data_IF_902071272601
#
_entry.id   IF_902071272601
#
_cell.length_a   1.000
_cell.length_b   1.000
_cell.length_c   1.000
_cell.angle_alpha   90.00
_cell.angle_beta   90.00
_cell.angle_gamma   90.00
#
_symmetry.space_group_name_H-M   'P 1'
#
loop_
_entity.id
_entity.type
_entity.pdbx_description
1 polymer ?
#
# COMPACT_ATOMS: atom_id res chain seq x y z
N UNK A 1 -49.42 40.08 -26.60
CA UNK A 1 -49.26 39.22 -26.80
C UNK A 1 -47.87 38.75 -26.07
N UNK A 2 -47.70 39.13 -25.85
CA UNK A 2 -47.22 38.57 -25.49
C UNK A 2 -46.14 37.75 -24.89
N UNK A 3 -45.80 37.55 -24.82
CA UNK A 3 -44.52 37.09 -24.62
C UNK A 3 -44.41 35.90 -24.06
N UNK A 4 -43.85 36.03 -24.30
CA UNK A 4 -43.05 35.07 -23.62
C UNK A 4 -42.52 34.73 -23.00
N UNK A 5 -42.16 34.24 -22.89
CA UNK A 5 -41.80 34.20 -22.98
C UNK A 5 -40.84 33.43 -22.76
N UNK A 6 -40.22 33.22 -22.10
CA UNK A 6 -39.22 32.45 -21.88
C UNK A 6 -38.93 32.30 -21.43
N UNK A 7 -37.95 31.59 -20.84
CA UNK A 7 -37.28 31.60 -20.36
C UNK A 7 -36.69 30.71 -20.27
N UNK A 8 -36.26 30.76 -19.93
CA UNK A 8 -35.02 29.84 -20.03
C UNK A 8 -34.55 29.27 -19.19
N UNK A 9 -34.47 28.28 -19.03
CA UNK A 9 -33.85 28.20 -18.06
C UNK A 9 -32.97 27.94 -18.44
N UNK A 10 -32.06 27.66 -17.74
CA UNK A 10 -31.10 26.92 -17.90
C UNK A 10 -30.62 26.53 -16.72
N UNK A 11 -30.46 25.72 -16.73
CA UNK A 11 -30.19 25.22 -15.72
C UNK A 11 -28.84 25.06 -15.71
N UNK A 12 -28.19 24.47 -15.75
CA UNK A 12 -27.44 24.60 -15.36
C UNK A 12 -27.25 23.90 -14.97
N UNK A 13 -25.82 23.08 -14.95
CA UNK A 13 -25.16 22.02 -14.99
C UNK A 13 -24.01 22.20 -13.63
N UNK A 14 -24.36 21.49 -13.42
CA UNK A 14 -23.97 21.16 -12.45
C UNK A 14 -22.88 20.11 -12.37
N UNK A 15 -22.29 19.87 -12.50
CA UNK A 15 -21.55 19.23 -12.69
C UNK A 15 -20.99 18.94 -11.57
N UNK A 16 -21.04 18.71 -10.64
CA UNK A 16 -20.39 18.16 -10.23
C UNK A 16 -19.24 17.21 -10.24
N UNK A 17 -18.50 17.66 -9.94
CA UNK A 17 -17.41 17.06 -10.58
C UNK A 17 -17.13 15.56 -9.42
N UNK A 18 -17.56 15.26 -9.07
CA UNK A 18 -17.62 14.42 -8.02
C UNK A 18 -16.41 14.00 -8.21
N UNK A 19 -16.50 12.80 -9.13
CA UNK A 19 -15.58 12.63 -9.57
C UNK A 19 -14.25 12.91 -9.15
N UNK A 20 -13.87 13.66 -8.78
CA UNK A 20 -12.44 14.02 -8.70
C UNK A 20 -11.61 13.31 -8.06
N UNK A 21 -12.42 12.33 -6.89
CA UNK A 21 -11.29 12.19 -5.88
C UNK A 21 -10.66 10.94 -6.08
N UNK A 22 -9.82 10.92 -7.29
CA UNK A 22 -8.99 9.94 -7.12
C UNK A 22 -7.94 9.93 -6.25
N UNK A 23 -8.58 9.45 -5.24
CA UNK A 23 -7.14 9.90 -4.00
C UNK A 23 -7.00 8.29 -3.81
N UNK A 24 -5.12 8.19 -4.12
CA UNK A 24 -4.47 7.07 -3.86
C UNK A 24 -5.20 6.62 -2.25
N UNK A 25 -5.52 5.24 -2.25
CA UNK A 25 -5.41 5.27 -0.72
C UNK A 25 -4.59 4.22 -0.45
N UNK A 26 -4.17 3.45 -1.46
CA UNK A 26 -2.88 2.25 -0.98
C UNK A 26 -1.54 3.00 -1.90
N UNK A 27 -0.27 2.80 -0.78
CA UNK A 27 1.09 2.83 -1.48
C UNK A 27 1.48 1.70 -1.45
N UNK A 28 2.44 1.52 -2.74
CA UNK A 28 3.17 0.23 -2.84
C UNK A 28 4.61 0.56 -3.06
N UNK A 29 5.18 -0.24 -2.15
CA UNK A 29 6.91 0.03 -2.34
C UNK A 29 7.12 -1.22 -2.45
N UNK A 30 8.36 -1.12 -3.62
CA UNK A 30 9.35 -2.46 -4.05
C UNK A 30 10.48 -2.21 -3.19
N UNK A 31 10.68 -3.34 -2.54
CA UNK A 31 11.73 -2.82 -1.48
C UNK A 31 12.90 -4.35 -1.69
N UNK A 32 13.80 -3.85 -1.47
CA UNK A 32 15.34 -4.91 -1.73
C UNK A 32 15.37 -5.72 -0.50
N UNK A 33 15.17 -7.06 0.01
CA UNK A 33 15.34 -7.84 1.10
C UNK A 33 16.33 -7.06 1.97
N UNK A 34 17.31 -6.62 1.56
CA UNK A 34 18.64 -6.64 2.10
C UNK A 34 18.23 -5.21 3.25
N UNK A 35 17.47 -4.34 2.64
CA UNK A 35 16.89 -3.03 3.16
C UNK A 35 15.97 -3.19 3.98
N UNK A 36 15.35 -4.59 4.29
CA UNK A 36 13.84 -4.47 4.87
C UNK A 36 14.20 -5.31 6.50
N UNK A 37 13.02 -4.45 7.08
CA UNK A 37 13.58 -5.46 8.86
C UNK A 37 11.69 -5.44 9.08
N UNK A 38 11.96 -7.07 9.06
CA UNK A 38 10.59 -7.47 9.36
C UNK A 38 10.43 -7.05 10.91
N UNK A 39 8.75 -7.59 11.05
CA UNK A 39 8.00 -6.85 12.41
C UNK A 39 8.94 -8.39 12.77
N UNK A 40 8.79 -7.82 14.25
CA UNK A 40 8.80 -9.42 15.28
C UNK A 40 7.67 -10.24 15.44
N UNK A 41 6.89 -8.86 15.98
CA UNK A 41 5.35 -9.49 16.22
C UNK A 41 4.32 -8.71 14.96
N UNK A 42 3.04 -9.41 15.40
CA UNK A 42 1.88 -9.02 14.74
C UNK A 42 1.45 -7.79 14.78
N UNK A 43 1.90 -6.94 16.04
CA UNK A 43 1.87 -5.55 16.27
C UNK A 43 2.58 -4.53 16.25
N UNK A 44 3.67 -4.73 15.48
CA UNK A 44 5.19 -4.39 15.78
C UNK A 44 5.07 -3.49 14.31
N UNK A 45 6.33 -3.47 13.98
CA UNK A 45 6.62 -2.13 13.18
C UNK A 45 7.27 -2.97 12.13
N UNK A 46 7.35 -2.72 10.59
CA UNK A 46 7.93 -2.84 9.48
C UNK A 46 9.53 -1.65 9.33
N UNK A 47 10.30 -1.95 8.95
CA UNK A 47 11.09 -0.75 8.67
C UNK A 47 12.01 -1.50 7.49
N UNK A 48 11.78 0.06 6.29
CA UNK A 48 12.85 -0.53 5.51
C UNK A 48 13.34 1.25 4.60
N UNK A 49 14.38 1.00 3.95
CA UNK A 49 14.71 2.17 3.15
C UNK A 49 14.78 1.57 1.65
N UNK A 50 14.99 2.57 0.70
CA UNK A 50 14.74 2.41 -0.72
C UNK A 50 16.68 1.88 -1.13
N UNK A 51 17.44 2.45 -0.52
CA UNK A 51 18.78 2.50 -1.08
C UNK A 51 19.35 2.48 0.56
N UNK A 52 20.59 2.11 0.17
CA UNK A 52 22.06 2.15 1.58
C UNK A 52 21.97 3.88 1.97
N UNK A 53 21.91 4.32 1.61
CA UNK A 53 21.87 5.62 2.25
C UNK A 53 20.66 6.66 2.36
N UNK A 54 19.69 5.93 1.67
CA UNK A 54 18.32 7.07 2.06
C UNK A 54 17.78 6.40 3.48
N UNK A 55 16.53 7.48 3.93
CA UNK A 55 16.02 7.80 5.17
C UNK A 55 15.23 6.31 5.32
N UNK A 56 15.33 6.02 6.58
CA UNK A 56 14.33 4.36 6.99
C UNK A 56 13.62 4.87 6.98
N UNK A 57 12.59 4.15 6.79
CA UNK A 57 10.58 4.19 6.85
C UNK A 57 10.58 3.37 7.70
N UNK A 58 9.60 3.67 8.72
CA UNK A 58 9.04 2.51 9.71
C UNK A 58 7.48 2.63 9.39
N UNK A 59 6.93 1.22 9.16
CA UNK A 59 5.34 1.05 9.17
C UNK A 59 4.68 0.30 10.13
N UNK A 60 3.71 0.56 10.46
CA UNK A 60 3.08 -0.40 11.60
C UNK A 60 2.39 -1.00 10.69
N UNK A 61 2.58 -2.68 11.84
CA UNK A 61 1.97 -3.92 11.10
C UNK A 61 0.59 -4.24 12.30
N UNK A 62 -0.59 -4.37 11.69
CA UNK A 62 -1.23 -5.05 13.02
C UNK A 62 -1.56 -6.65 12.60
N UNK A 63 -2.67 -7.05 13.28
CA UNK A 63 -3.05 -8.35 13.21
C UNK A 63 -3.63 -8.71 11.65
N UNK A 64 -4.12 -7.98 10.85
CA UNK A 64 -4.79 -7.33 9.66
C UNK A 64 -3.69 -7.63 8.84
N UNK A 65 -2.76 -7.80 8.76
CA UNK A 65 -1.77 -7.42 8.01
C UNK A 65 -1.26 -8.95 7.61
N UNK A 66 -1.57 -8.76 5.79
CA UNK A 66 -1.44 -10.38 5.53
C UNK A 66 0.07 -10.45 4.52
N UNK A 67 0.46 -11.94 4.76
CA UNK A 67 2.00 -11.80 4.26
C UNK A 67 1.66 -13.30 3.42
N UNK A 68 2.25 -12.93 2.09
CA UNK A 68 2.06 -13.60 1.19
C UNK A 68 3.16 -13.95 0.34
N UNK A 69 3.35 -15.69 -0.07
CA UNK A 69 4.45 -15.95 -0.35
C UNK A 69 4.24 -16.98 -1.23
N UNK A 70 4.73 -16.54 -3.07
CA UNK A 70 3.88 -17.25 -3.96
C UNK A 70 2.32 -17.30 -4.18
N UNK A 71 2.01 -16.13 -3.61
CA UNK A 71 0.48 -15.94 -4.30
C UNK A 71 -0.57 -16.94 -3.17
N UNK A 72 0.34 -17.19 -2.12
CA UNK A 72 0.04 -17.96 -0.80
C UNK A 72 0.00 -16.87 0.50
N UNK A 73 -1.53 -16.70 1.24
CA UNK A 73 -1.10 -16.24 2.50
C UNK A 73 -0.68 -17.10 3.42
N UNK A 74 0.31 -16.50 4.39
CA UNK A 74 1.03 -17.20 5.41
C UNK A 74 0.93 -16.40 6.63
N UNK A 75 1.24 -16.93 7.41
CA UNK A 75 1.61 -16.30 9.47
C UNK A 75 2.80 -15.64 9.07
N UNK A 76 2.55 -14.71 9.89
CA UNK A 76 3.88 -13.73 9.69
C UNK A 76 5.38 -14.72 10.33
N UNK A 77 4.93 -15.63 11.24
CA UNK A 77 5.95 -16.60 11.30
C UNK A 77 6.87 -17.47 10.13
N UNK A 78 5.78 -17.64 9.12
CA UNK A 78 5.85 -18.77 8.32
C UNK A 78 6.79 -17.58 7.22
N UNK A 79 6.31 -16.19 6.66
CA UNK A 79 6.95 -15.39 6.12
C UNK A 79 8.44 -15.02 6.39
N UNK A 80 8.30 -15.30 7.73
CA UNK A 80 10.03 -14.77 7.78
C UNK A 80 10.99 -15.91 7.88
N UNK A 81 10.36 -17.05 7.85
CA UNK A 81 11.37 -18.44 8.03
C UNK A 81 11.11 -18.36 6.23
N UNK A 82 10.85 -18.21 5.05
CA UNK A 82 10.72 -18.36 4.26
C UNK A 82 11.57 -17.67 3.53
N UNK A 83 11.28 -15.97 4.28
CA UNK A 83 12.43 -14.75 3.70
C UNK A 83 13.72 -14.94 4.15
N UNK A 84 14.05 -16.19 5.45
CA UNK A 84 14.90 -16.51 5.68
C UNK A 84 16.06 -17.64 4.90
N UNK A 85 15.47 -18.44 4.01
CA UNK A 85 15.66 -19.07 2.87
C UNK A 85 16.38 -18.87 1.68
N UNK A 86 16.23 -17.37 1.79
CA UNK A 86 16.65 -16.38 0.17
C UNK A 86 18.05 -16.26 0.48
N UNK A 87 18.84 -17.32 -0.70
CA UNK A 87 20.36 -16.50 -0.22
C UNK A 87 20.38 -15.92 -1.43
N UNK A 88 20.24 -15.60 -2.09
CA UNK A 88 19.91 -14.18 -3.01
C UNK A 88 19.53 -12.76 -2.59
N UNK A 89 19.72 -12.38 -1.54
CA UNK A 89 19.17 -11.42 -1.06
C UNK A 89 19.04 -9.94 -1.62
N UNK A 90 19.92 -9.68 -2.04
CA UNK A 90 20.15 -8.31 -3.11
C UNK A 90 18.99 -8.02 -4.26
N UNK A 91 18.09 -9.58 -4.80
CA UNK A 91 17.85 -9.33 -5.89
C UNK A 91 16.38 -9.87 -5.88
N UNK A 92 16.23 -9.83 -4.11
CA UNK A 92 14.76 -10.22 -3.71
C UNK A 92 14.36 -8.90 -3.36
N UNK A 93 13.04 -9.27 -3.81
CA UNK A 93 12.06 -7.92 -3.82
C UNK A 93 10.83 -8.06 -3.23
N UNK A 94 10.43 -7.38 -2.14
CA UNK A 94 9.33 -7.50 -1.52
C UNK A 94 8.55 -6.01 -1.05
N UNK A 95 7.24 -6.71 -1.60
CA UNK A 95 6.27 -5.48 -1.85
C UNK A 95 5.50 -5.03 -0.63
N UNK A 96 5.47 -3.82 -0.25
CA UNK A 96 5.00 -3.91 0.96
C UNK A 96 3.45 -2.70 0.53
N UNK A 97 2.61 -2.90 0.98
CA UNK A 97 1.57 -2.46 0.99
C UNK A 97 0.96 -1.57 1.81
N UNK A 98 0.84 -0.18 2.02
CA UNK A 98 0.67 0.59 2.69
C UNK A 98 -0.91 1.68 2.40
N UNK A 99 -1.77 1.00 3.87
CA UNK A 99 -2.73 2.29 3.66
C UNK A 99 -3.04 3.46 4.07
N UNK A 100 -2.73 4.41 3.52
CA UNK A 100 -2.74 5.83 3.90
C UNK A 100 -3.54 6.08 5.10
N UNK A 101 -4.59 6.04 4.43
CA UNK A 101 -5.94 6.25 5.66
C UNK A 101 -5.79 5.70 7.06
N UNK A 102 -5.11 4.18 7.30
CA UNK A 102 -5.22 3.64 8.72
C UNK A 102 -3.47 4.36 8.73
N UNK A 103 -2.82 4.55 7.94
CA UNK A 103 -1.33 4.06 8.03
C UNK A 103 -0.44 3.25 8.83
N UNK A 104 -1.56 2.16 8.01
CA UNK A 104 -0.81 0.93 8.33
C UNK A 104 -0.75 -0.09 6.83
N UNK A 105 0.67 -1.05 7.36
CA UNK A 105 0.57 -2.31 6.45
C UNK A 105 -0.34 -3.03 6.18
N UNK A 106 -0.87 -3.26 5.07
CA UNK A 106 -2.23 -4.27 4.64
C UNK A 106 -1.23 -5.55 4.41
N UNK A 107 -0.78 -5.57 3.00
CA UNK A 107 0.17 -6.74 2.77
C UNK A 107 1.25 -6.44 2.38
N UNK A 108 2.30 -7.74 2.87
CA UNK A 108 3.89 -7.62 2.31
C UNK A 108 3.82 -8.82 1.52
N UNK A 109 4.58 -9.28 0.49
CA UNK A 109 4.85 -10.14 -0.24
C UNK A 109 5.74 -10.33 -1.17
N UNK A 110 6.18 -11.22 -0.86
CA UNK A 110 7.44 -11.98 -1.73
C UNK A 110 6.97 -12.88 -2.83
N UNK A 111 8.03 -12.79 -3.80
CA UNK A 111 7.53 -14.05 -4.89
C UNK A 111 8.71 -14.98 -4.26
N UNK A 112 9.12 -16.04 -4.76
CA UNK A 112 10.65 -17.13 -4.83
C UNK A 112 10.37 -17.06 -5.78
#
# INVERSE_FOLDING_TARGET
>A
MQIRRLLVLTILGLSLSAAADFRTTTEVWEVELIYLRLPATEGGTLAFSECADCDVQTLRVTAATRYVVNKRDVTLADFRQAVRRITNRKDAIIDVSHHLASNTVTKVRVKL
#
